data_IF_712397218693
#
_entry.id   IF_712397218693
#
_cell.length_a   1.000
_cell.length_b   1.000
_cell.length_c   1.000
_cell.angle_alpha   90.00
_cell.angle_beta   90.00
_cell.angle_gamma   90.00
#
_symmetry.space_group_name_H-M   'P 1'
#
loop_
_entity.id
_entity.type
_entity.pdbx_description
1 polymer ?
#
# COMPACT_ATOMS: atom_id res chain seq x y z
N UNK A 1 4.54 18.29 9.37
CA UNK A 1 4.93 18.01 8.31
C UNK A 1 3.69 19.04 7.21
N UNK A 2 3.30 19.57 7.24
CA UNK A 2 3.11 20.17 6.34
C UNK A 2 3.65 21.50 5.79
N UNK A 3 4.35 21.98 6.80
CA UNK A 3 5.74 23.01 6.37
C UNK A 3 6.79 22.82 5.62
N UNK A 4 7.10 21.76 5.53
CA UNK A 4 8.29 21.00 5.28
C UNK A 4 7.94 19.69 3.96
N UNK A 5 6.99 19.95 3.51
CA UNK A 5 6.04 20.15 1.62
C UNK A 5 7.23 19.25 0.81
N UNK A 6 8.69 20.47 0.80
CA UNK A 6 9.39 20.71 -0.04
C UNK A 6 10.52 19.46 -0.21
N UNK A 7 10.80 18.86 1.08
CA UNK A 7 11.75 17.92 1.70
C UNK A 7 11.23 16.73 1.84
N UNK A 8 11.51 15.58 0.54
CA UNK A 8 11.37 14.63 0.49
C UNK A 8 11.88 13.86 1.33
N UNK A 9 12.86 13.36 1.78
CA UNK A 9 13.09 12.41 2.98
C UNK A 9 12.32 12.93 4.76
N UNK A 10 11.54 13.91 4.75
CA UNK A 10 10.84 14.53 6.18
C UNK A 10 9.67 14.07 5.52
N UNK A 11 9.06 14.28 4.30
CA UNK A 11 7.43 13.77 4.31
C UNK A 11 7.69 12.15 3.72
N UNK A 12 8.72 11.47 3.72
CA UNK A 12 8.91 9.78 3.04
C UNK A 12 8.80 9.53 4.79
N UNK A 13 9.07 9.81 5.56
CA UNK A 13 8.95 9.37 6.81
C UNK A 13 7.67 9.96 7.85
N UNK A 14 7.17 10.86 7.02
CA UNK A 14 5.22 11.20 7.26
C UNK A 14 4.47 10.34 6.84
N UNK A 15 4.86 9.54 5.62
CA UNK A 15 4.37 8.52 5.18
C UNK A 15 3.88 7.75 5.92
N UNK A 16 1.96 7.33 6.05
CA UNK A 16 1.83 6.47 7.47
C UNK A 16 2.37 6.50 8.79
N UNK A 17 2.86 7.81 9.14
CA UNK A 17 3.27 8.20 10.40
C UNK A 17 2.01 8.47 11.00
N UNK A 18 0.17 8.95 11.00
CA UNK A 18 -0.51 9.12 11.73
C UNK A 18 -0.56 8.10 13.30
N UNK A 19 -0.37 9.12 14.21
CA UNK A 19 -0.67 8.13 15.36
C UNK A 19 -1.99 7.79 15.99
N UNK A 20 -2.82 7.65 14.98
CA UNK A 20 -4.00 7.06 15.23
C UNK A 20 -4.24 5.67 13.84
N UNK A 21 -3.07 5.79 13.07
CA UNK A 21 -3.23 4.71 11.94
C UNK A 21 -3.14 3.33 13.08
N UNK A 22 -3.91 2.41 12.66
CA UNK A 22 -3.96 1.04 13.08
C UNK A 22 -3.61 -0.02 12.21
N UNK A 23 -2.29 -0.79 12.49
CA UNK A 23 -1.83 -1.78 11.36
C UNK A 23 -2.60 -3.53 11.52
N UNK A 24 -2.91 -3.84 11.01
CA UNK A 24 -3.76 -5.30 11.49
C UNK A 24 -2.48 -5.89 11.49
N UNK A 25 -1.29 -5.70 10.95
CA UNK A 25 0.41 -6.67 11.20
C UNK A 25 0.57 -5.91 12.41
N UNK A 26 -0.09 -5.08 13.51
CA UNK A 26 1.19 -4.85 14.41
C UNK A 26 -0.54 -4.55 15.74
N UNK A 27 -0.93 -5.62 15.71
CA UNK A 27 -2.42 -5.37 16.55
C UNK A 27 -1.58 -5.10 17.90
N UNK A 28 -2.70 -4.38 18.33
CA UNK A 28 -2.33 -3.75 20.25
C UNK A 28 -1.54 -1.95 19.52
N UNK A 29 -1.22 -2.00 18.51
CA UNK A 29 -0.71 -0.50 18.18
C UNK A 29 -1.28 0.82 18.10
N UNK A 30 -0.67 1.85 18.08
CA UNK A 30 -1.28 2.67 17.21
C UNK A 30 -0.16 3.14 16.91
N UNK A 31 -0.17 4.17 15.59
CA UNK A 31 0.86 5.00 14.69
C UNK A 31 1.21 4.51 13.37
N UNK A 32 2.58 4.93 13.01
CA UNK A 32 3.08 4.50 11.56
C UNK A 32 4.06 3.30 12.15
N UNK A 33 3.65 2.12 12.63
CA UNK A 33 3.93 1.02 13.07
C UNK A 33 3.23 -0.03 12.09
N UNK A 34 4.48 -1.38 11.47
CA UNK A 34 3.82 -2.39 11.30
C UNK A 34 5.31 -3.59 11.80
N UNK A 35 4.91 -4.75 11.17
CA UNK A 35 5.61 -5.87 11.58
C UNK A 35 6.53 -6.19 10.31
N UNK A 36 7.88 -6.39 10.03
CA UNK A 36 8.90 -6.74 9.08
C UNK A 36 9.04 -8.39 9.13
N UNK A 37 8.78 -8.82 8.20
CA UNK A 37 9.14 -10.32 7.46
C UNK A 37 10.62 -10.38 7.13
N UNK A 38 10.82 -11.69 7.30
CA UNK A 38 10.04 -13.10 7.89
C UNK A 38 10.53 -12.85 9.24
N UNK A 39 11.43 -11.79 9.91
CA UNK A 39 12.03 -12.04 11.32
C UNK A 39 10.49 -11.19 12.54
N UNK A 40 9.69 -11.01 11.60
CA UNK A 40 8.13 -10.78 12.78
C UNK A 40 9.10 -9.48 13.77
N UNK A 41 9.79 -8.73 13.63
CA UNK A 41 9.75 -7.80 14.53
C UNK A 41 8.88 -6.51 14.19
N UNK A 42 8.34 -5.81 15.27
CA UNK A 42 8.05 -4.71 14.86
C UNK A 42 8.83 -3.69 14.91
N UNK A 43 8.98 -2.47 14.18
CA UNK A 43 9.10 -1.52 13.78
C UNK A 43 8.32 -0.10 13.03
N UNK A 44 8.89 0.60 12.33
CA UNK A 44 8.21 1.90 11.85
C UNK A 44 8.00 1.21 10.38
N UNK A 45 6.80 1.54 9.92
CA UNK A 45 6.20 1.51 7.92
C UNK A 45 7.68 2.34 7.55
N UNK A 46 8.10 3.37 7.40
CA UNK A 46 9.13 3.52 7.13
C UNK A 46 10.41 3.02 7.14
N UNK A 47 10.87 2.55 8.13
CA UNK A 47 11.96 1.63 8.49
C UNK A 47 12.09 0.34 7.56
N UNK A 48 11.10 -0.34 7.91
CA UNK A 48 10.80 -1.45 7.07
C UNK A 48 10.48 -1.43 5.56
N UNK A 49 9.79 -0.25 5.30
CA UNK A 49 10.00 0.22 3.77
C UNK A 49 11.26 0.56 3.56
N UNK A 50 12.10 0.97 3.90
CA UNK A 50 13.78 1.38 3.19
C UNK A 50 14.43 -0.07 3.46
N UNK A 51 14.00 -0.99 4.45
CA UNK A 51 14.73 -2.05 4.63
C UNK A 51 14.46 -3.02 3.26
N UNK A 52 13.34 -3.28 2.93
CA UNK A 52 12.27 -4.01 1.49
C UNK A 52 13.32 -3.61 0.48
N UNK A 53 13.31 -1.86 0.60
CA UNK A 53 14.28 -1.18 -0.80
C UNK A 53 15.46 -1.76 -0.84
N UNK A 54 16.00 -2.02 0.15
CA UNK A 54 17.58 -2.40 0.28
C UNK A 54 17.37 -4.24 0.16
N UNK A 55 16.14 -4.96 -0.04
CA UNK A 55 16.06 -5.87 -0.01
C UNK A 55 16.06 -6.65 -1.55
N UNK A 56 15.19 -5.57 -2.68
CA UNK A 56 14.74 -5.27 -3.48
C UNK A 56 13.21 -5.83 -3.88
N UNK A 57 12.89 -6.51 -2.77
CA UNK A 57 11.18 -6.59 -2.68
C UNK A 57 10.21 -5.55 -2.47
N UNK A 58 9.73 -5.90 -3.35
CA UNK A 58 8.43 -4.60 -3.75
C UNK A 58 6.85 -4.59 -2.64
N UNK A 59 6.49 -3.70 -2.60
CA UNK A 59 5.86 -3.61 -1.60
C UNK A 59 3.98 -3.89 -1.88
N UNK A 60 3.22 -3.95 -0.93
CA UNK A 60 1.69 -4.50 -1.55
C UNK A 60 0.79 -3.53 -0.46
N UNK A 61 0.30 -2.88 0.03
CA UNK A 61 -1.04 -2.47 1.11
C UNK A 61 -2.36 -3.08 0.54
N UNK A 62 -2.87 -3.76 1.64
CA UNK A 62 -3.94 -3.97 1.41
C UNK A 62 -5.09 -3.31 2.91
N UNK A 63 -6.04 -2.42 2.34
CA UNK A 63 -6.78 -1.76 3.28
C UNK A 63 -8.61 -1.95 2.80
N UNK A 64 -9.35 -1.76 3.51
CA UNK A 64 -10.58 -1.53 3.43
C UNK A 64 -11.26 -0.77 2.51
N UNK A 65 -12.49 -0.21 2.60
CA UNK A 65 -13.23 0.72 2.49
C UNK A 65 -13.09 2.14 2.44
N UNK A 66 -13.34 3.08 1.07
CA UNK A 66 -12.94 3.76 1.06
C UNK A 66 -11.43 4.50 1.34
N UNK A 67 -10.32 3.81 0.47
CA UNK A 67 -9.32 3.72 1.14
C UNK A 67 -8.46 5.13 0.49
N UNK A 68 -8.31 5.96 1.08
CA UNK A 68 -7.69 7.62 1.07
C UNK A 68 -8.86 8.96 0.92
N UNK A 69 -9.82 8.63 1.45
CA UNK A 69 -10.79 9.32 2.20
C UNK A 69 -10.08 10.55 2.71
N UNK A 70 -10.52 11.94 3.11
CA UNK A 70 -10.79 12.85 3.22
C UNK A 70 -9.53 13.91 2.42
N UNK A 71 -8.92 15.11 2.88
CA UNK A 71 -8.36 15.89 2.18
C UNK A 71 -7.33 15.17 1.34
N UNK A 72 -7.52 15.72 -0.01
CA UNK A 72 -6.35 15.00 -1.32
C UNK A 72 -5.17 15.40 -0.72
N UNK A 73 -4.04 14.54 -0.54
CA UNK A 73 -2.61 15.76 -0.47
C UNK A 73 -1.87 14.83 -0.98
N UNK A 74 -1.16 15.53 -2.44
CA UNK A 74 -0.15 14.94 -3.25
C UNK A 74 0.93 14.30 -2.44
N UNK A 75 1.34 14.32 -1.58
CA UNK A 75 2.04 13.56 -0.76
C UNK A 75 1.02 12.03 0.28
N UNK A 76 0.26 12.06 -0.22
CA UNK A 76 -0.68 10.93 -0.01
C UNK A 76 -0.27 9.11 -0.85
N UNK A 77 -0.16 9.88 -2.40
CA UNK A 77 -0.09 8.87 -3.43
C UNK A 77 1.74 8.89 -3.98
N UNK A 78 2.14 10.11 -3.49
CA UNK A 78 4.09 10.08 -3.84
C UNK A 78 4.70 9.33 -2.65
N UNK A 79 4.43 9.56 -0.98
CA UNK A 79 5.10 9.29 -0.79
C UNK A 79 4.77 7.53 -0.43
N UNK A 80 3.31 6.78 -0.60
CA UNK A 80 3.35 5.86 -0.82
C UNK A 80 4.41 4.74 -2.21
N UNK A 81 4.23 5.75 -3.35
CA UNK A 81 4.99 5.14 -4.26
C UNK A 81 6.97 5.17 -4.06
N UNK A 82 7.34 6.51 -3.08
CA UNK A 82 8.51 6.46 -2.45
C UNK A 82 9.03 5.15 -1.76
N UNK A 83 7.67 4.89 -0.70
CA UNK A 83 8.16 4.17 0.19
C UNK A 83 8.44 2.79 -0.70
N UNK A 84 8.29 2.57 -1.77
CA UNK A 84 8.44 1.47 -2.55
C UNK A 84 6.90 0.68 -2.58
N UNK A 85 5.86 1.07 -2.43
CA UNK A 85 4.40 0.36 -3.00
C UNK A 85 4.79 0.42 -4.05
N UNK A 86 4.18 -0.98 -4.62
CA UNK A 86 4.18 -1.11 -5.75
C UNK A 86 2.61 -1.35 -6.75
N UNK A 87 1.47 -1.92 -5.18
CA UNK A 87 0.08 -1.86 -5.63
C UNK A 87 -0.50 -1.72 -4.41
N UNK A 88 -1.35 -1.40 -4.73
CA UNK A 88 -2.70 -1.04 -3.62
C UNK A 88 -4.15 -1.97 -3.74
N UNK A 89 -4.41 -3.02 -3.06
CA UNK A 89 -5.46 -4.11 -2.73
C UNK A 89 -6.19 -3.08 -1.84
N UNK A 90 -7.54 -3.06 -1.92
CA UNK A 90 -8.92 -2.32 -1.36
C UNK A 90 -9.80 -3.05 -1.87
N UNK A 91 -10.91 -2.80 -0.80
CA UNK A 91 -12.55 -2.74 -0.83
C UNK A 91 -12.98 -1.80 -1.78
N UNK A 92 -12.68 -0.25 -1.36
CA UNK A 92 -13.05 0.73 -2.22
C UNK A 92 -11.94 1.89 -2.42
N UNK A 93 -11.91 2.47 -3.33
CA UNK A 93 -11.22 3.55 -3.32
C UNK A 93 -11.84 4.99 -3.21
N UNK A 94 -11.63 6.34 -2.58
CA UNK A 94 -12.03 7.32 -2.96
C UNK A 94 -11.57 7.71 -4.09
N UNK A 95 -11.81 8.22 -4.88
CA UNK A 95 -11.88 8.60 -6.45
C UNK A 95 -10.95 9.11 -6.89
N UNK A 96 -10.77 10.30 -5.67
CA UNK A 96 -9.77 11.46 -5.97
C UNK A 96 -8.16 10.57 -6.03
N UNK A 97 -8.17 10.01 -4.94
CA UNK A 97 -6.94 9.18 -4.54
C UNK A 97 -6.62 7.98 -5.34
N UNK A 98 -7.39 7.89 -6.12
CA UNK A 98 -7.52 6.42 -6.76
C UNK A 98 -6.89 7.20 -8.09
N UNK A 99 -7.02 8.10 -8.50
CA UNK A 99 -6.19 8.73 -9.64
C UNK A 99 -4.92 9.37 -9.84
N UNK A 100 -4.64 9.86 -8.32
CA UNK A 100 -3.09 9.83 -7.75
C UNK A 100 -2.46 9.00 -7.65
N UNK A 101 -2.82 7.23 -7.21
CA UNK A 101 -2.06 6.29 -7.31
C UNK A 101 -1.57 5.98 -8.51
N UNK A 102 -2.61 6.32 -9.53
CA UNK A 102 -2.34 5.87 -11.09
C UNK A 102 -1.60 7.02 -11.75
N UNK A 103 -1.37 8.17 -11.19
CA UNK A 103 -0.50 9.32 -11.76
C UNK A 103 0.57 8.95 -11.23
N UNK A 104 1.12 8.10 -10.06
CA UNK A 104 2.31 8.10 -9.25
C UNK A 104 3.07 6.55 -9.79
N UNK A 105 1.96 5.86 -10.98
CA UNK A 105 2.81 4.43 -11.09
C UNK A 105 2.44 3.60 -10.26
N UNK A 106 1.57 3.78 -8.85
CA UNK A 106 1.37 2.80 -8.10
C UNK A 106 -0.52 2.48 -8.60
N UNK A 107 -0.07 0.36 -8.94
CA UNK A 107 -1.49 -0.19 -9.50
C UNK A 107 -2.62 -0.19 -8.24
N UNK A 108 -3.82 0.43 -8.69
CA UNK A 108 -5.30 0.59 -7.79
C UNK A 108 -5.90 -0.98 -8.08
N UNK A 109 -5.79 -1.83 -7.19
CA UNK A 109 -6.63 -3.03 -7.44
C UNK A 109 -7.68 -2.92 -6.51
N UNK A 110 -8.81 -3.35 -6.96
CA UNK A 110 -10.09 -3.15 -5.91
C UNK A 110 -10.74 -4.72 -5.95
N UNK A 111 -11.09 -5.30 -4.81
CA UNK A 111 -11.55 -6.96 -4.80
C UNK A 111 -12.63 -6.65 -5.59
N UNK A 112 -13.34 -7.72 -5.98
CA UNK A 112 -14.25 -7.68 -6.31
C UNK A 112 -16.08 -7.64 -5.84
N UNK A 113 -16.86 -6.70 -6.23
CA UNK A 113 -18.04 -6.65 -5.84
C UNK A 113 -18.65 -7.58 -4.20
N UNK A 114 -18.73 -7.24 -3.23
CA UNK A 114 -18.79 -7.94 -2.07
C UNK A 114 -17.61 -8.59 -1.23
N UNK A 115 -16.46 -8.74 -1.69
CA UNK A 115 -15.13 -9.20 -1.38
C UNK A 115 -14.46 -8.31 -0.43
N UNK A 116 -13.71 -8.97 0.00
CA UNK A 116 -12.73 -8.64 0.88
C UNK A 116 -11.19 -9.78 0.80
N UNK A 117 -10.51 -8.90 1.79
CA UNK A 117 -9.03 -9.96 2.32
C UNK A 117 -9.74 -11.00 2.98
N UNK A 118 -11.23 -10.76 4.12
CA UNK A 118 -11.47 -11.29 5.11
C UNK A 118 -12.48 -12.86 4.39
N UNK A 119 -12.53 -12.39 3.02
CA UNK A 119 -13.43 -13.60 2.26
C UNK A 119 -12.12 -14.47 1.88
N UNK A 120 -11.31 -14.01 1.74
CA UNK A 120 -9.77 -15.04 1.06
C UNK A 120 -9.12 -15.49 2.48
N UNK A 121 -9.21 -15.23 3.84
CA UNK A 121 -8.32 -15.67 4.48
C UNK A 121 -7.15 -14.46 4.82
N UNK A 122 -6.86 -13.46 4.19
CA UNK A 122 -5.89 -12.97 3.67
C UNK A 122 -5.61 -12.14 5.06
N UNK A 123 -4.21 -12.54 5.92
CA UNK A 123 -3.68 -11.81 7.55
C UNK A 123 -2.13 -10.49 6.84
N UNK A 124 -2.22 -10.81 5.36
CA UNK A 124 -0.69 -10.04 5.16
C UNK A 124 0.11 -10.42 5.36
N UNK A 125 0.33 -11.52 5.66
CA UNK A 125 1.91 -12.44 6.00
C UNK A 125 2.05 -13.40 4.75
N UNK A 126 1.15 -13.20 4.09
CA UNK A 126 1.67 -13.93 2.64
C UNK A 126 2.73 -13.08 1.62
N UNK A 127 2.91 -13.98 0.51
CA UNK A 127 3.48 -13.31 -0.26
C UNK A 127 2.32 -13.26 -1.48
N UNK A 128 2.56 -12.06 -2.54
CA UNK A 128 1.48 -11.88 -3.62
C UNK A 128 2.04 -11.35 -5.17
N UNK A 129 1.53 -11.92 -5.81
CA UNK A 129 2.09 -12.10 -7.25
C UNK A 129 0.85 -11.30 -7.08
N UNK A 130 0.59 -9.86 -8.65
CA UNK A 130 -0.37 -10.13 -9.76
C UNK A 130 0.28 -10.10 -10.96
N UNK A 131 -0.99 -10.89 -11.35
CA UNK A 131 -0.57 -11.44 -12.92
C UNK A 131 -1.37 -11.13 -13.57
N UNK A 132 -1.69 -11.09 -14.98
CA UNK A 132 -2.35 -10.67 -16.55
C UNK A 132 -2.02 -8.99 -16.22
N UNK A 133 -0.81 -8.15 -16.05
CA UNK A 133 -0.69 -7.07 -16.41
C UNK A 133 0.20 -6.59 -17.66
N UNK A 134 0.08 -7.92 -18.42
CA UNK A 134 1.32 -7.66 -19.54
C UNK A 134 0.56 -7.10 -21.14
N UNK A 135 -0.95 -6.80 -20.98
CA UNK A 135 -1.77 -5.83 -22.00
C UNK A 135 -1.82 -4.50 -21.34
N UNK A 136 -1.09 -3.89 -20.28
CA UNK A 136 -0.66 -2.42 -19.74
C UNK A 136 0.65 -1.87 -20.72
N UNK A 137 1.23 -3.32 -21.16
CA UNK A 137 2.56 -2.32 -21.34
C UNK A 137 2.32 -2.57 -23.49
N UNK A 138 1.07 -3.06 -23.71
CA UNK A 138 0.32 -2.24 -24.96
C UNK A 138 -0.11 -1.16 -25.12
N UNK A 139 -0.78 -0.49 -24.35
CA UNK A 139 -1.87 0.56 -23.92
C UNK A 139 -3.21 0.22 -23.69
N UNK A 140 -3.29 -1.43 -23.93
CA UNK A 140 -4.79 -2.23 -23.26
C UNK A 140 -5.48 -1.55 -22.12
N UNK A 141 -6.30 -1.43 -22.21
CA UNK A 141 -7.01 -1.11 -20.49
C UNK A 141 -7.27 -2.35 -20.03
N UNK A 142 -6.71 -2.72 -19.05
CA UNK A 142 -7.36 -4.22 -18.23
C UNK A 142 -8.28 -3.96 -17.20
N UNK A 143 -9.56 -4.90 -17.16
CA UNK A 143 -10.76 -4.81 -16.32
C UNK A 143 -10.63 -5.70 -15.17
N UNK A 144 -9.52 -6.89 -15.44
CA UNK A 144 -9.35 -7.56 -14.00
C UNK A 144 -8.13 -8.28 -14.17
N UNK A 145 -7.68 -8.30 -13.52
CA UNK A 145 -5.95 -8.83 -13.22
C UNK A 145 -6.31 -10.37 -12.18
N UNK A 146 -5.31 -11.55 -11.86
CA UNK A 146 -5.28 -12.21 -10.93
C UNK A 146 -4.41 -12.15 -9.92
N UNK A 147 -4.52 -11.89 -8.31
CA UNK A 147 -3.73 -11.57 -7.76
C UNK A 147 -3.99 -12.80 -6.54
N UNK A 148 -2.43 -13.67 -6.70
CA UNK A 148 -2.37 -15.40 -6.01
C UNK A 148 -1.32 -15.10 -4.61
N UNK A 149 -1.71 -15.31 -3.52
CA UNK A 149 -1.59 -14.97 -2.38
C UNK A 149 -0.93 -16.13 -1.52
N UNK A 150 0.39 -16.15 -1.55
CA UNK A 150 1.04 -17.90 -0.82
C UNK A 150 1.71 -17.31 0.64
N UNK A 151 1.54 -18.37 1.65
CA UNK A 151 2.24 -18.71 3.07
C UNK A 151 3.47 -19.01 2.69
N UNK A 152 4.64 -18.59 3.30
CA UNK A 152 5.46 -19.12 3.43
C UNK A 152 6.04 -19.63 4.82
#
# INVERSE_FOLDING_TARGET
>A
YGTRRGNYEVMMRGTFANVRLRNQLAPGTEGGVTVKFPEGTATTIFDAAVDYQREHTPLLIIAGKEYGSGSSRDWAAKGTRLLGVRAVLVESFERIHRSNLVGMGVLPLQFLPGESAATYDLDGTEVYAVRGLDPLNRGETIGRVRVEATRT
#
